data_IF_134717126482
#
_entry.id   IF_134717126482
#
_cell.length_a   1.000
_cell.length_b   1.000
_cell.length_c   1.000
_cell.angle_alpha   90.00
_cell.angle_beta   90.00
_cell.angle_gamma   90.00
#
_symmetry.space_group_name_H-M   'P 1'
#
loop_
_entity.id
_entity.type
_entity.pdbx_description
1 polymer ?
#
# COMPACT_ATOMS: atom_id res chain seq x y z
N UNK A 1 0.71 -0.25 20.64
CA UNK A 1 1.78 -1.10 19.84
C UNK A 1 2.19 0.90 19.41
N UNK A 2 3.46 0.60 19.45
CA UNK A 2 4.37 1.97 19.45
C UNK A 2 4.58 2.39 18.33
N UNK A 3 4.34 4.22 18.31
CA UNK A 3 4.44 5.07 16.78
C UNK A 3 5.71 5.66 17.37
N UNK A 4 6.93 6.38 16.25
CA UNK A 4 7.67 6.98 16.40
C UNK A 4 7.40 7.77 17.16
N UNK A 5 6.29 8.50 17.11
CA UNK A 5 5.93 9.58 18.59
C UNK A 5 5.89 9.18 19.61
N UNK A 6 4.94 7.98 19.79
CA UNK A 6 4.82 7.19 21.26
C UNK A 6 6.20 6.27 21.64
N UNK A 7 7.14 6.37 20.96
CA UNK A 7 8.39 5.55 20.97
C UNK A 7 8.75 5.92 22.44
N UNK A 8 9.49 4.66 22.88
CA UNK A 8 11.02 5.45 23.57
C UNK A 8 11.93 4.57 23.52
N UNK A 9 13.32 5.44 23.57
CA UNK A 9 14.97 5.17 23.17
C UNK A 9 15.12 3.78 22.95
N UNK A 10 14.18 3.28 24.15
CA UNK A 10 14.65 1.51 24.74
C UNK A 10 13.56 0.82 23.57
N UNK A 11 12.62 1.03 23.00
CA UNK A 11 11.81 0.48 21.96
C UNK A 11 12.64 0.01 20.79
N UNK A 12 13.51 0.77 20.20
CA UNK A 12 14.53 0.63 19.09
C UNK A 12 15.95 -0.05 19.62
N UNK A 13 16.15 -1.13 18.21
CA UNK A 13 17.42 -1.59 18.08
C UNK A 13 18.64 -0.75 18.59
N UNK A 14 19.45 -1.20 19.52
CA UNK A 14 20.20 -0.28 19.78
C UNK A 14 21.60 -0.66 20.00
N UNK A 15 22.18 -0.41 18.72
CA UNK A 15 23.50 -0.84 18.26
C UNK A 15 24.82 -0.34 19.34
N UNK A 16 25.67 -1.93 19.97
CA UNK A 16 26.52 -2.16 20.64
C UNK A 16 27.59 -1.03 20.59
N UNK A 17 28.19 -0.11 21.82
CA UNK A 17 29.37 0.96 21.08
C UNK A 17 30.20 -0.23 21.10
N UNK A 18 31.19 0.49 20.10
CA UNK A 18 32.88 0.03 19.63
C UNK A 18 33.83 0.92 20.33
N UNK A 19 34.57 0.82 21.42
CA UNK A 19 35.39 1.78 22.16
C UNK A 19 36.77 1.48 21.72
N UNK A 20 37.42 2.76 21.28
CA UNK A 20 38.99 2.63 21.39
C UNK A 20 39.88 3.51 21.82
N UNK A 21 41.04 3.61 21.91
CA UNK A 21 41.76 4.74 22.95
C UNK A 21 41.83 5.69 22.27
N UNK A 22 42.02 6.54 22.28
CA UNK A 22 42.65 8.01 21.84
C UNK A 22 43.84 8.61 20.99
N UNK A 23 44.65 7.34 21.17
CA UNK A 23 46.03 7.10 20.66
C UNK A 23 45.89 6.16 19.62
N UNK A 24 45.05 5.60 19.29
CA UNK A 24 44.86 4.53 17.91
C UNK A 24 45.05 5.12 16.77
N UNK A 25 45.66 4.75 15.90
CA UNK A 25 46.05 5.33 14.69
C UNK A 25 44.92 5.10 13.69
N UNK A 26 45.12 5.60 12.36
CA UNK A 26 43.48 5.72 11.37
C UNK A 26 44.08 4.65 11.03
N UNK A 27 44.81 4.04 10.66
CA UNK A 27 44.70 2.61 9.66
C UNK A 27 44.27 1.15 10.83
N UNK A 28 44.56 1.40 12.10
CA UNK A 28 44.25 0.35 12.81
C UNK A 28 42.67 0.68 13.21
N UNK A 29 42.26 1.72 13.55
CA UNK A 29 40.97 1.95 13.63
C UNK A 29 39.71 1.60 12.52
N UNK A 30 40.29 2.45 11.58
CA UNK A 30 39.52 1.80 9.66
C UNK A 30 39.67 -0.01 9.49
N UNK A 31 40.62 -0.69 9.30
CA UNK A 31 40.61 -2.39 10.12
C UNK A 31 39.65 -2.44 11.12
N UNK A 32 39.74 -2.04 12.48
CA UNK A 32 38.70 -2.76 13.00
C UNK A 32 37.35 -2.09 13.02
N UNK A 33 37.02 -0.93 12.28
CA UNK A 33 35.61 -0.20 12.04
C UNK A 33 35.53 -1.62 10.61
N UNK A 34 35.84 -2.03 9.92
CA UNK A 34 36.01 -2.81 8.40
C UNK A 34 35.65 -4.62 8.96
N UNK A 35 36.31 -4.77 9.61
CA UNK A 35 36.80 -6.42 10.58
C UNK A 35 34.92 -6.78 10.81
N UNK A 36 34.61 -5.07 11.48
CA UNK A 36 33.05 -5.06 11.96
C UNK A 36 31.73 -5.08 11.37
N UNK A 37 31.90 -4.89 9.79
CA UNK A 37 31.19 -3.93 9.00
C UNK A 37 30.51 -2.83 10.08
N UNK A 38 31.08 -1.74 10.78
CA UNK A 38 30.32 -0.28 11.38
C UNK A 38 31.02 0.89 10.71
N UNK A 39 30.82 1.68 11.14
CA UNK A 39 31.12 3.18 10.58
C UNK A 39 31.39 4.09 11.86
N UNK A 40 31.70 3.89 12.59
CA UNK A 40 31.49 4.76 13.66
C UNK A 40 32.37 3.88 14.89
N UNK A 41 33.10 4.28 15.95
CA UNK A 41 33.69 3.65 17.10
C UNK A 41 33.68 5.08 18.16
N UNK A 42 33.16 4.89 19.66
CA UNK A 42 33.23 5.51 20.79
C UNK A 42 34.62 5.94 20.95
N UNK A 43 35.29 6.88 21.26
CA UNK A 43 36.26 7.34 21.47
C UNK A 43 36.76 7.11 23.03
N UNK A 44 38.13 7.10 23.39
CA UNK A 44 38.04 7.50 25.05
C UNK A 44 39.10 8.05 25.16
N UNK A 45 39.36 9.43 25.94
CA UNK A 45 40.40 9.93 26.33
C UNK A 45 40.80 10.72 27.56
N UNK A 46 40.80 9.82 28.46
CA UNK A 46 40.54 9.78 29.87
C UNK A 46 39.40 9.71 30.42
N UNK A 47 38.68 11.14 30.94
CA UNK A 47 37.68 11.51 30.97
C UNK A 47 36.41 11.70 29.92
N UNK A 48 37.21 12.05 28.83
CA UNK A 48 36.05 12.41 27.59
C UNK A 48 35.85 10.77 27.15
N UNK A 49 34.37 11.35 26.84
CA UNK A 49 34.28 10.28 25.75
C UNK A 49 33.66 10.80 24.14
N UNK A 50 34.08 10.65 23.08
CA UNK A 50 34.12 11.36 22.20
C UNK A 50 33.22 10.38 20.80
N UNK A 51 32.66 10.76 19.38
CA UNK A 51 32.50 10.26 18.41
C UNK A 51 33.25 9.23 17.33
N UNK A 52 33.99 9.40 16.68
CA UNK A 52 34.79 8.92 15.50
C UNK A 52 33.56 8.61 14.49
N UNK A 53 34.03 8.93 13.36
CA UNK A 53 32.49 8.51 12.25
C UNK A 53 33.16 8.89 10.69
N UNK A 54 32.50 8.19 9.89
CA UNK A 54 32.90 8.54 8.17
C UNK A 54 33.35 9.94 8.15
N UNK A 55 32.60 10.93 8.43
CA UNK A 55 33.04 12.06 8.21
C UNK A 55 34.17 12.78 9.14
N UNK A 56 34.48 11.96 10.06
CA UNK A 56 36.10 12.41 10.54
C UNK A 56 37.00 12.02 9.65
N UNK A 57 36.88 10.82 9.67
CA UNK A 57 37.66 10.12 8.45
C UNK A 57 38.03 10.95 7.09
N UNK A 58 36.94 11.05 6.68
CA UNK A 58 37.14 12.09 4.96
C UNK A 58 38.00 12.88 5.82
N UNK A 59 37.54 14.25 6.81
CA UNK A 59 38.19 14.92 7.21
C UNK A 59 39.99 14.74 7.50
N UNK A 60 40.33 13.66 8.01
CA UNK A 60 41.93 12.85 8.25
C UNK A 60 42.46 12.72 6.98
N UNK A 61 41.82 12.27 6.34
CA UNK A 61 42.64 12.38 4.60
C UNK A 61 42.73 13.66 3.97
N UNK A 62 42.81 14.23 4.22
CA UNK A 62 42.36 15.29 4.01
C UNK A 62 44.26 16.06 4.64
N UNK A 63 44.43 15.19 5.51
CA UNK A 63 46.05 15.85 6.14
C UNK A 63 47.03 15.02 5.17
N UNK A 64 47.73 16.26 5.41
CA UNK A 64 49.51 16.54 4.94
C UNK A 64 50.48 15.39 5.69
N UNK A 65 49.41 14.34 6.02
CA UNK A 65 50.82 13.45 6.82
C UNK A 65 49.88 11.96 6.81
N UNK A 66 50.90 10.63 6.29
CA UNK A 66 50.47 9.27 6.30
C UNK A 66 49.57 8.71 7.20
N UNK A 67 47.91 8.33 7.05
CA UNK A 67 46.91 7.45 7.97
C UNK A 67 47.92 6.79 9.58
N UNK A 68 48.66 6.33 9.21
CA UNK A 68 49.24 5.48 10.31
C UNK A 68 49.94 6.26 11.53
N UNK A 69 50.41 7.80 10.97
CA UNK A 69 50.72 8.87 11.96
C UNK A 69 49.85 9.54 12.33
N UNK A 70 48.63 9.35 12.14
CA UNK A 70 47.65 10.48 12.63
C UNK A 70 46.98 9.96 13.27
N UNK A 71 46.52 10.02 14.46
CA UNK A 71 45.69 9.50 15.94
C UNK A 71 44.74 10.27 15.77
N UNK A 72 43.46 9.57 16.13
CA UNK A 72 42.25 9.44 16.40
C UNK A 72 41.57 10.55 17.28
N UNK A 73 42.67 10.92 18.02
CA UNK A 73 42.02 12.38 18.57
C UNK A 73 41.91 13.63 18.40
N UNK A 74 42.69 13.47 17.20
CA UNK A 74 42.69 14.95 16.24
C UNK A 74 41.93 14.99 15.85
N UNK A 75 40.86 14.15 15.31
CA UNK A 75 39.95 14.42 14.70
C UNK A 75 38.34 13.64 15.23
N UNK A 76 38.24 13.38 16.23
CA UNK A 76 37.13 13.20 17.41
C UNK A 76 36.64 14.57 17.79
N UNK A 77 35.25 14.43 18.05
CA UNK A 77 34.29 15.43 18.15
C UNK A 77 33.68 14.97 20.22
N UNK A 78 34.65 15.33 21.11
CA UNK A 78 34.23 14.70 22.35
C UNK A 78 33.13 15.40 23.11
N UNK A 79 32.20 15.72 22.34
CA UNK A 79 30.73 16.54 23.08
C UNK A 79 29.85 15.71 22.26
N UNK A 80 29.64 14.11 22.27
CA UNK A 80 28.74 13.44 21.38
C UNK A 80 27.32 13.99 22.20
N UNK A 81 26.10 14.13 21.49
CA UNK A 81 24.93 14.03 21.90
C UNK A 81 24.03 12.85 22.63
N UNK A 82 23.45 12.89 23.61
CA UNK A 82 23.14 11.68 24.14
C UNK A 82 21.82 12.00 24.08
N UNK A 83 20.89 10.72 24.21
CA UNK A 83 19.33 10.44 25.24
C UNK A 83 19.54 9.52 25.55
N UNK A 84 18.50 9.67 26.83
CA UNK A 84 18.19 8.94 27.49
C UNK A 84 17.69 7.44 27.07
N UNK A 85 17.54 6.32 27.42
CA UNK A 85 16.63 5.45 27.22
C UNK A 85 15.28 5.25 26.97
N UNK A 86 14.68 6.24 28.24
CA UNK A 86 13.16 6.90 28.59
C UNK A 86 12.88 7.91 27.72
N UNK A 87 14.06 8.52 27.33
CA UNK A 87 13.78 10.02 26.13
C UNK A 87 12.54 9.07 24.69
N UNK A 88 11.94 10.00 24.45
CA UNK A 88 10.68 9.69 23.52
C UNK A 88 12.17 9.49 22.01
N UNK A 89 11.45 8.65 21.29
CA UNK A 89 12.31 8.41 19.76
C UNK A 89 12.39 9.64 19.06
N UNK A 90 11.00 10.41 18.83
CA UNK A 90 10.76 11.99 18.34
C UNK A 90 12.21 12.68 18.94
N UNK A 91 11.80 12.47 19.55
CA UNK A 91 13.36 14.02 20.84
C UNK A 91 14.62 13.91 19.99
N UNK A 92 15.15 12.58 20.25
CA UNK A 92 16.49 11.59 19.75
C UNK A 92 16.29 12.21 17.58
N UNK A 93 15.24 11.73 16.96
CA UNK A 93 15.10 12.65 15.70
C UNK A 93 15.39 14.03 16.06
N UNK A 94 14.91 14.64 16.57
CA UNK A 94 14.83 15.56 16.44
C UNK A 94 16.14 16.42 17.01
N UNK A 95 16.91 15.79 18.05
CA UNK A 95 18.25 16.10 18.40
C UNK A 95 19.00 15.86 17.35
N UNK A 96 18.99 14.58 16.22
CA UNK A 96 19.73 15.04 15.60
C UNK A 96 19.45 15.75 13.96
N UNK A 97 18.21 16.33 13.69
CA UNK A 97 18.05 17.41 12.78
C UNK A 97 18.37 18.31 13.08
N UNK A 98 18.56 19.00 14.36
CA UNK A 98 19.01 20.28 14.80
C UNK A 98 20.34 20.23 14.92
N UNK A 99 21.02 19.43 15.55
CA UNK A 99 22.52 19.17 15.59
C UNK A 99 23.13 19.43 14.15
N UNK A 100 22.73 18.41 12.91
CA UNK A 100 22.90 17.95 11.44
C UNK A 100 23.92 16.60 11.87
N UNK A 101 23.75 15.60 12.96
CA UNK A 101 24.08 14.75 13.27
C UNK A 101 23.48 13.38 12.90
N UNK A 102 23.85 12.20 12.10
CA UNK A 102 23.23 11.06 12.16
C UNK A 102 22.94 10.18 12.86
N UNK A 103 23.61 10.29 14.37
CA UNK A 103 23.82 9.18 15.47
C UNK A 103 24.00 10.04 17.08
N UNK A 104 23.56 9.27 17.87
CA UNK A 104 23.12 10.21 19.43
C UNK A 104 23.41 8.96 20.02
N UNK A 105 24.46 9.00 21.23
CA UNK A 105 24.62 8.03 22.37
C UNK A 105 23.36 7.67 23.17
N UNK A 106 23.50 6.53 23.78
CA UNK A 106 21.79 6.39 24.27
C UNK A 106 22.86 5.91 25.73
N UNK A 107 21.88 6.16 27.11
CA UNK A 107 22.36 6.40 28.53
C UNK A 107 21.32 5.83 28.97
N UNK A 108 21.97 5.09 30.05
CA UNK A 108 21.31 4.68 30.77
C UNK A 108 21.49 4.99 32.32
N UNK A 109 21.21 6.10 33.26
CA UNK A 109 21.94 7.46 33.85
C UNK A 109 23.29 7.53 33.41
N UNK A 110 24.34 7.39 34.48
CA UNK A 110 25.94 7.97 33.65
C UNK A 110 26.60 6.57 32.10
N UNK A 111 25.84 5.66 32.19
CA UNK A 111 26.18 4.71 32.06
C UNK A 111 25.81 4.91 30.13
N UNK A 112 26.59 4.79 29.14
CA UNK A 112 26.67 4.59 28.05
C UNK A 112 26.29 3.50 27.53
N UNK A 113 25.07 2.96 27.27
CA UNK A 113 24.39 1.47 26.91
C UNK A 113 24.46 1.37 25.46
N UNK A 114 24.55 2.03 24.52
CA UNK A 114 24.08 2.10 23.05
C UNK A 114 24.43 3.47 22.34
N UNK A 115 24.55 2.79 21.08
CA UNK A 115 24.01 4.32 19.95
C UNK A 115 22.96 4.10 18.71
N UNK A 116 22.46 4.67 19.08
CA UNK A 116 21.00 5.06 18.23
C UNK A 116 21.62 6.02 17.03
N UNK A 117 21.46 5.47 15.79
CA UNK A 117 21.66 6.32 14.39
C UNK A 117 20.45 6.39 13.72
N UNK A 118 20.17 7.53 12.70
CA UNK A 118 19.12 8.01 11.64
C UNK A 118 18.39 6.40 10.89
N UNK A 119 19.61 5.54 10.50
CA UNK A 119 19.53 4.31 9.94
C UNK A 119 18.91 3.10 10.91
N UNK A 120 18.82 3.44 12.40
CA UNK A 120 18.45 2.72 13.37
C UNK A 120 16.83 3.03 13.92
N UNK A 121 16.29 4.30 13.62
CA UNK A 121 15.24 4.94 13.67
C UNK A 121 14.52 4.77 11.97
N UNK A 122 15.17 4.74 11.19
CA UNK A 122 14.24 4.08 9.72
C UNK A 122 14.26 2.84 9.75
N UNK A 123 15.34 1.77 10.37
CA UNK A 123 14.97 0.67 10.59
C UNK A 123 13.91 0.56 11.24
N UNK A 124 13.44 0.80 12.50
CA UNK A 124 12.36 0.84 13.52
C UNK A 124 10.81 1.19 12.24
N UNK A 125 10.98 2.30 11.65
CA UNK A 125 9.85 1.83 10.95
C UNK A 125 9.31 1.20 9.75
N UNK A 126 11.07 0.55 8.77
CA UNK A 126 10.89 -0.01 8.18
C UNK A 126 10.71 -1.60 8.45
N UNK A 127 11.04 -2.21 9.64
CA UNK A 127 11.56 -3.47 10.19
C UNK A 127 10.10 -4.20 10.28
N UNK A 128 9.20 -3.37 10.15
CA UNK A 128 7.82 -3.93 10.49
C UNK A 128 7.54 -4.82 9.66
N UNK A 129 7.42 -3.79 8.37
CA UNK A 129 7.19 -4.30 7.04
C UNK A 129 7.91 -5.42 6.85
N UNK A 130 9.08 -5.54 6.52
CA UNK A 130 10.26 -6.39 6.49
C UNK A 130 9.96 -7.62 7.52
N UNK A 131 9.39 -8.10 8.16
CA UNK A 131 9.24 -8.96 9.73
C UNK A 131 8.23 -9.18 9.04
N UNK A 132 7.08 -8.64 8.62
CA UNK A 132 6.03 -9.37 8.40
C UNK A 132 6.22 -10.21 6.79
N UNK A 133 6.85 -9.26 6.23
CA UNK A 133 7.15 -10.49 4.80
C UNK A 133 8.07 -11.59 5.07
N UNK A 134 9.49 -11.54 6.11
CA UNK A 134 9.97 -12.65 6.89
C UNK A 134 9.30 -13.84 7.28
N UNK A 135 8.10 -13.37 8.14
CA UNK A 135 7.63 -13.90 8.71
C UNK A 135 6.45 -15.13 7.71
N UNK A 136 5.75 -14.30 6.78
CA UNK A 136 4.95 -14.87 5.45
C UNK A 136 5.83 -15.96 4.45
N UNK A 137 7.23 -15.52 4.33
CA UNK A 137 8.33 -16.45 3.48
C UNK A 137 8.48 -17.24 4.61
N UNK A 138 8.74 -17.18 5.62
CA UNK A 138 9.13 -18.41 6.97
C UNK A 138 7.45 -19.62 7.20
N UNK A 139 6.67 -19.15 7.07
CA UNK A 139 5.38 -19.73 7.18
C UNK A 139 5.37 -21.26 6.69
N UNK A 140 5.19 -22.22 7.15
CA UNK A 140 5.19 -23.56 6.56
C UNK A 140 3.73 -24.26 6.33
N UNK A 141 2.80 -23.77 7.28
CA UNK A 141 1.25 -24.16 7.11
C UNK A 141 0.39 -22.78 6.50
N UNK A 142 -0.58 -23.25 6.70
CA UNK A 142 -1.88 -21.85 6.17
C UNK A 142 -1.91 -21.28 7.55
N UNK A 143 -2.13 -21.78 8.78
CA UNK A 143 -2.23 -21.56 10.04
C UNK A 143 -1.31 -20.06 10.27
N UNK A 144 0.15 -20.63 10.39
CA UNK A 144 0.92 -19.84 10.50
C UNK A 144 0.73 -18.48 9.65
N UNK A 145 -0.09 -17.98 8.79
CA UNK A 145 -0.23 -17.03 7.99
C UNK A 145 -1.50 -16.10 8.53
N UNK A 146 -2.06 -16.46 9.40
CA UNK A 146 -3.21 -15.85 10.53
C UNK A 146 -2.32 -14.74 11.00
N UNK A 147 -0.97 -15.01 12.06
CA UNK A 147 -0.16 -14.08 12.19
C UNK A 147 -0.06 -12.95 11.73
N UNK A 148 0.92 -13.20 10.27
CA UNK A 148 1.19 -11.73 9.91
C UNK A 148 0.16 -11.56 8.87
N UNK A 149 -1.26 -11.87 8.42
CA UNK A 149 -2.44 -11.30 8.19
C UNK A 149 -2.89 -10.20 9.26
N UNK A 150 -3.09 -10.36 10.81
CA UNK A 150 -2.84 -9.39 11.77
C UNK A 150 -1.98 -8.85 11.87
N UNK A 151 -1.10 -8.90 11.77
CA UNK A 151 0.25 -7.81 11.52
C UNK A 151 0.10 -6.70 10.92
N UNK A 152 -0.09 -6.74 9.45
CA UNK A 152 -0.53 -5.93 8.06
C UNK A 152 -1.78 -5.00 8.75
N UNK A 153 -2.19 -5.51 9.48
CA UNK A 153 -3.99 -4.70 10.14
C UNK A 153 -3.39 -3.60 11.09
N UNK A 154 -2.11 -4.16 12.33
CA UNK A 154 -1.36 -3.77 12.94
C UNK A 154 -0.46 -2.34 12.57
N UNK A 155 0.04 -2.51 10.95
CA UNK A 155 0.86 -1.57 10.49
C UNK A 155 0.02 -0.77 9.70
N UNK A 156 -1.01 -0.62 9.30
CA UNK A 156 -1.70 0.12 8.68
C UNK A 156 -2.04 1.16 9.85
N UNK A 157 -2.61 0.63 11.04
CA UNK A 157 -3.18 1.96 12.25
C UNK A 157 -1.62 2.76 12.09
N UNK A 158 -0.50 2.09 13.00
CA UNK A 158 0.97 2.64 12.73
C UNK A 158 1.19 3.96 12.03
N UNK A 159 1.38 3.09 10.59
CA UNK A 159 1.77 4.13 9.47
C UNK A 159 0.72 5.46 9.46
N UNK A 160 -1.12 5.17 9.42
CA UNK A 160 -1.53 5.98 9.41
C UNK A 160 -1.91 7.10 10.56
N UNK A 161 -1.46 6.76 11.58
CA UNK A 161 -1.11 7.26 12.97
C UNK A 161 0.23 8.69 12.47
N UNK A 162 0.86 7.93 12.02
CA UNK A 162 2.20 8.26 11.81
C UNK A 162 2.46 9.45 10.42
N UNK A 163 0.72 9.74 9.83
CA UNK A 163 0.56 11.06 8.57
C UNK A 163 1.38 9.95 7.55
N UNK A 164 1.80 8.26 7.08
CA UNK A 164 2.17 8.46 6.07
C UNK A 164 1.03 8.73 5.29
N UNK A 165 1.56 8.90 3.65
CA UNK A 165 0.58 9.35 2.58
C UNK A 165 -0.26 7.96 2.49
N UNK A 166 -1.32 8.31 2.02
CA UNK A 166 -2.35 6.41 1.70
C UNK A 166 -2.00 5.62 0.77
N UNK A 167 -1.65 6.51 -0.38
CA UNK A 167 -1.10 5.91 -1.35
C UNK A 167 0.24 5.06 -1.22
N UNK A 168 1.22 5.13 -0.39
CA UNK A 168 2.67 4.42 0.30
C UNK A 168 1.83 3.11 1.42
N UNK A 169 1.16 3.16 1.98
CA UNK A 169 0.23 2.38 2.88
C UNK A 169 -0.62 1.65 1.95
N UNK A 170 -1.59 1.84 0.92
CA UNK A 170 -2.20 0.90 -0.12
C UNK A 170 -1.30 0.20 -0.52
N UNK A 171 0.13 0.75 -1.13
CA UNK A 171 0.69 -0.02 -1.82
C UNK A 171 1.63 -0.87 -1.12
N UNK A 172 1.86 -0.64 0.39
CA UNK A 172 2.43 -1.65 0.87
C UNK A 172 1.72 -2.74 1.58
N UNK A 173 0.38 -2.83 2.05
CA UNK A 173 -0.41 -3.42 2.10
C UNK A 173 -1.02 -4.50 1.19
N UNK A 174 -1.13 -3.61 -0.32
CA UNK A 174 -1.30 -4.75 -1.18
C UNK A 174 0.29 -5.71 -1.58
N UNK A 175 0.92 -5.21 -1.30
CA UNK A 175 2.33 -5.98 -1.34
C UNK A 175 1.97 -7.36 -0.67
N UNK A 176 1.78 -7.18 0.61
CA UNK A 176 1.80 -7.73 1.91
C UNK A 176 0.99 -8.83 1.51
N UNK A 177 -0.10 -8.39 1.29
CA UNK A 177 -0.81 -9.26 1.02
C UNK A 177 -1.20 -9.87 -0.08
N UNK A 178 -1.00 -9.68 -1.20
CA UNK A 178 -0.37 -10.49 -2.15
C UNK A 178 0.53 -11.65 -1.86
N UNK A 179 1.86 -11.30 -0.75
CA UNK A 179 2.47 -12.50 -0.51
C UNK A 179 2.31 -13.33 0.06
N UNK A 180 0.90 -12.83 1.52
CA UNK A 180 0.25 -14.16 1.84
C UNK A 180 -0.86 -14.82 0.97
N UNK A 181 -1.26 -14.30 0.02
CA UNK A 181 -1.92 -15.45 -1.27
C UNK A 181 -0.94 -15.60 -1.87
N UNK A 182 -0.07 -15.31 -2.19
CA UNK A 182 1.06 -16.41 -2.79
C UNK A 182 1.77 -17.43 -2.11
N UNK A 183 2.00 -17.23 -0.57
CA UNK A 183 2.30 -18.22 0.01
C UNK A 183 1.09 -19.58 0.48
N UNK A 184 0.09 -18.64 0.90
CA UNK A 184 -1.07 -19.76 0.79
C UNK A 184 -1.20 -20.60 -0.53
N UNK A 185 -1.13 -19.85 -1.68
CA UNK A 185 -1.79 -20.85 -2.73
C UNK A 185 -0.11 -22.09 -2.86
N UNK A 186 0.91 -21.60 -2.83
CA UNK A 186 1.85 -22.55 -2.85
C UNK A 186 1.98 -23.70 -1.58
N UNK A 187 0.94 -23.17 -0.56
CA UNK A 187 0.92 -24.25 0.03
C UNK A 187 0.02 -25.30 0.15
N UNK A 188 -1.28 -25.04 -0.83
CA UNK A 188 -2.43 -25.66 -0.96
C UNK A 188 -2.61 -26.18 -1.90
N UNK A 189 -1.66 -25.88 -2.98
CA UNK A 189 -1.65 -25.95 -4.94
C UNK A 189 -0.47 -26.92 -5.02
N UNK A 190 -0.74 -28.33 -5.18
CA UNK A 190 0.40 -29.00 -6.01
C UNK A 190 1.22 -28.40 -7.25
N UNK A 191 2.31 -29.18 -7.31
CA UNK A 191 3.12 -28.07 -8.48
C UNK A 191 2.23 -28.13 -9.80
N UNK A 192 1.59 -29.39 -10.12
CA UNK A 192 1.20 -29.61 -11.61
C UNK A 192 -0.27 -28.70 -11.49
N UNK A 193 -0.91 -28.32 -10.52
CA UNK A 193 -1.62 -27.13 -10.71
C UNK A 193 -1.36 -25.81 -10.85
N UNK A 194 -0.29 -25.25 -10.05
CA UNK A 194 0.87 -24.28 -9.77
C UNK A 194 1.19 -23.90 -11.24
N UNK A 195 1.74 -25.05 -11.56
CA UNK A 195 1.96 -24.66 -13.42
C UNK A 195 1.43 -24.88 -14.58
N UNK A 196 0.07 -25.00 -14.23
CA UNK A 196 -0.80 -24.95 -15.10
C UNK A 196 -2.17 -23.85 -14.77
N UNK A 197 -1.69 -23.22 -14.23
CA UNK A 197 -3.17 -22.25 -13.49
C UNK A 197 -2.26 -20.76 -13.19
N UNK A 198 -3.01 -19.45 -13.50
CA UNK A 198 -2.65 -17.89 -12.57
C UNK A 198 -3.93 -17.70 -11.72
N UNK A 199 -3.43 -18.12 -9.94
CA UNK A 199 -3.80 -17.29 -9.43
C UNK A 199 -3.95 -15.41 -9.96
N UNK A 200 -5.49 -15.15 -9.65
CA UNK A 200 -5.28 -13.84 -9.70
C UNK A 200 -5.79 -13.05 -8.86
N UNK A 201 -5.74 -11.68 -8.45
CA UNK A 201 -6.89 -10.87 -7.53
C UNK A 201 -7.29 -9.71 -8.16
N UNK A 202 -8.39 -8.79 -7.71
CA UNK A 202 -9.28 -8.49 -8.54
C UNK A 202 -9.72 -7.08 -7.70
N UNK A 203 -10.41 -6.08 -8.49
CA UNK A 203 -11.30 -5.13 -7.54
C UNK A 203 -9.97 -4.07 -7.21
N UNK A 204 -10.33 -3.67 -6.26
CA UNK A 204 -9.55 -2.98 -4.76
C UNK A 204 -8.18 -3.69 -4.63
N UNK A 205 -7.98 -4.50 -4.36
CA UNK A 205 -7.14 -5.79 -4.30
C UNK A 205 -6.13 -5.71 -5.41
N UNK A 206 -6.86 -6.21 -6.82
CA UNK A 206 -5.50 -5.63 -8.00
C UNK A 206 -5.46 -4.65 -8.69
N UNK A 207 -6.20 -3.76 -7.87
CA UNK A 207 -5.37 -2.71 -8.02
C UNK A 207 -4.52 -1.75 -6.51
N UNK A 208 -4.40 -2.54 -5.80
CA UNK A 208 -3.53 -2.29 -4.81
C UNK A 208 -3.94 -0.98 -3.87
N UNK A 209 -5.59 -0.66 -3.98
CA UNK A 209 -6.08 0.26 -3.51
C UNK A 209 -6.91 0.19 -1.88
N UNK A 210 -6.73 -1.37 -1.71
CA UNK A 210 -7.52 -2.22 -0.46
C UNK A 210 -6.48 -1.78 0.39
N UNK A 211 -6.86 -1.18 1.33
CA UNK A 211 -6.10 -0.78 2.94
C UNK A 211 -6.56 -1.65 3.88
N UNK A 212 -8.08 -1.64 4.60
CA UNK A 212 -8.77 -2.30 5.05
C UNK A 212 -9.55 -3.24 4.42
N UNK A 213 -9.54 -4.91 4.93
CA UNK A 213 -9.63 -6.08 4.66
C UNK A 213 -11.53 -6.07 4.05
N UNK A 214 -12.43 -5.96 3.29
CA UNK A 214 -13.34 -5.37 3.50
C UNK A 214 -14.53 -6.97 2.27
N UNK A 215 -13.41 -7.45 1.76
CA UNK A 215 -14.32 -8.68 0.91
C UNK A 215 -12.56 -9.70 0.24
N UNK A 216 -12.94 -10.55 -0.62
CA UNK A 216 -12.13 -11.13 -1.41
C UNK A 216 -12.02 -11.49 -2.71
N UNK A 217 -11.74 -10.64 -3.39
CA UNK A 217 -12.15 -10.78 -5.03
C UNK A 217 -10.66 -11.33 -5.31
N UNK A 218 -11.24 -12.38 -5.95
CA UNK A 218 -9.93 -13.37 -6.34
C UNK A 218 -10.94 -14.62 -7.71
N UNK A 219 -9.66 -14.90 -8.67
CA UNK A 219 -10.11 -16.15 -9.40
C UNK A 219 -8.61 -17.16 -10.31
N UNK A 220 -9.15 -18.21 -10.52
CA UNK A 220 -8.19 -19.01 -11.27
C UNK A 220 -8.07 -19.32 -12.25
N UNK A 221 -7.43 -18.61 -12.60
CA UNK A 221 -7.44 -19.22 -14.45
C UNK A 221 -6.48 -20.34 -14.73
N UNK A 222 -7.05 -21.23 -15.85
CA UNK A 222 -6.53 -22.62 -15.91
C UNK A 222 -6.05 -22.65 -17.35
N UNK A 223 -4.86 -23.17 -17.66
CA UNK A 223 -4.62 -23.90 -19.20
C UNK A 223 -5.62 -24.42 -19.97
N UNK A 224 -5.79 -23.91 -20.74
CA UNK A 224 -6.91 -24.76 -21.42
C UNK A 224 -6.49 -26.10 -21.91
N UNK A 225 -7.65 -27.16 -21.58
CA UNK A 225 -7.22 -28.33 -21.47
C UNK A 225 -6.89 -29.02 -20.15
N UNK A 226 -6.62 -28.78 -19.30
CA UNK A 226 -5.78 -28.54 -17.96
C UNK A 226 -6.87 -29.13 -17.36
N UNK A 227 -7.48 -30.32 -16.61
CA UNK A 227 -8.12 -30.80 -15.63
C UNK A 227 -7.07 -31.07 -14.26
N UNK A 228 -7.47 -31.09 -13.10
CA UNK A 228 -7.28 -31.16 -12.13
C UNK A 228 -7.71 -31.76 -11.00
N UNK A 229 -7.91 -33.28 -10.67
CA UNK A 229 -8.98 -33.95 -9.41
C UNK A 229 -8.58 -33.50 -8.14
N UNK A 230 -9.88 -32.62 -7.50
CA UNK A 230 -9.71 -32.22 -6.35
C UNK A 230 -9.37 -31.01 -6.35
N UNK A 231 -9.24 -30.43 -7.33
CA UNK A 231 -9.25 -28.53 -7.63
C UNK A 231 -10.29 -27.69 -6.82
N UNK A 232 -11.74 -28.13 -6.92
CA UNK A 232 -13.36 -27.66 -6.18
C UNK A 232 -12.45 -28.39 -4.35
N UNK A 233 -11.50 -28.30 -3.79
CA UNK A 233 -11.39 -28.87 -2.09
C UNK A 233 -9.90 -27.73 -1.97
N UNK A 234 -9.10 -27.75 -3.23
CA UNK A 234 -8.46 -27.32 -3.11
C UNK A 234 -8.68 -25.67 -2.80
N UNK A 235 -9.60 -24.75 -3.79
CA UNK A 235 -9.87 -23.56 -4.11
C UNK A 235 -10.81 -23.32 -2.99
N UNK A 236 -11.83 -23.97 -2.65
CA UNK A 236 -12.12 -24.12 -0.84
C UNK A 236 -11.91 -23.49 -0.04
N UNK A 237 -10.45 -24.76 -0.01
CA UNK A 237 -9.53 -24.75 1.59
C UNK A 237 -8.68 -23.53 1.18
N UNK A 238 -8.60 -22.48 -0.05
CA UNK A 238 -8.11 -21.41 -0.40
C UNK A 238 -9.22 -20.03 0.03
N UNK A 239 -9.95 -19.90 -0.27
CA UNK A 239 -11.58 -19.01 0.75
C UNK A 239 -11.18 -19.39 1.75
N UNK A 240 -11.58 -20.67 2.57
CA UNK A 240 -11.93 -20.67 3.70
C UNK A 240 -10.25 -20.10 4.61
N UNK A 241 -9.44 -20.36 4.61
CA UNK A 241 -7.67 -19.68 5.14
C UNK A 241 -8.05 -18.53 4.72
N UNK A 242 -8.62 -17.96 3.90
CA UNK A 242 -8.67 -16.32 3.59
C UNK A 242 -9.44 -16.14 4.35
N UNK A 243 -10.60 -16.48 4.76
CA UNK A 243 -11.43 -16.15 5.58
C UNK A 243 -11.19 -16.09 7.14
N UNK A 244 -10.25 -17.50 7.39
CA UNK A 244 -9.54 -17.52 8.85
C UNK A 244 -8.51 -16.78 8.87
N UNK A 245 -8.25 -15.68 8.57
CA UNK A 245 -7.09 -14.43 8.33
C UNK A 245 -7.83 -13.49 8.63
N UNK A 246 -9.23 -13.40 8.23
CA UNK A 246 -9.57 -11.84 8.61
C UNK A 246 -10.26 -11.18 6.64
N UNK A 247 -10.16 -11.98 5.38
CA UNK A 247 -10.76 -11.56 4.59
C UNK A 247 -12.13 -12.25 4.77
N UNK A 248 -13.04 -11.49 4.56
CA UNK A 248 -14.24 -11.73 4.41
C UNK A 248 -15.16 -12.37 3.14
N UNK A 249 -15.81 -12.84 2.88
CA UNK A 249 -16.56 -13.40 1.42
C UNK A 249 -16.49 -12.53 0.92
N UNK A 250 -16.88 -12.54 -0.71
CA UNK A 250 -16.89 -11.43 -1.31
C UNK A 250 -18.55 -10.98 -1.43
N UNK A 251 -19.56 -10.26 -0.84
CA UNK A 251 -20.95 -10.50 -1.56
C UNK A 251 -21.67 -10.74 -2.74
N UNK A 252 -20.77 -10.18 -3.61
CA UNK A 252 -20.90 -10.50 -5.01
C UNK A 252 -20.25 -11.96 -5.52
N UNK A 253 -19.53 -12.72 -4.45
CA UNK A 253 -19.04 -14.11 -5.33
C UNK A 253 -18.08 -13.82 -6.01
N UNK A 254 -17.46 -13.08 -5.91
CA UNK A 254 -15.78 -12.71 -6.51
C UNK A 254 -15.03 -13.70 -6.13
N UNK A 255 -14.81 -15.02 -5.96
CA UNK A 255 -14.03 -16.01 -5.84
C UNK A 255 -13.77 -16.89 -6.46
N UNK A 256 -12.11 -17.61 -6.62
CA UNK A 256 -11.92 -18.60 -7.22
C UNK A 256 -12.26 -20.18 -6.74
N UNK A 257 -13.42 -20.19 -5.53
CA UNK A 257 -14.19 -21.40 -5.04
C UNK A 257 -15.59 -21.00 -5.87
N UNK A 258 -15.88 -20.60 -6.99
CA UNK A 258 -17.06 -20.53 -7.71
C UNK A 258 -16.42 -20.94 -9.14
N UNK A 259 -17.53 -22.08 -10.41
CA UNK A 259 -17.33 -21.63 -11.43
C UNK A 259 -16.73 -20.45 -12.12
N UNK A 260 -17.44 -19.43 -12.01
CA UNK A 260 -17.75 -18.25 -12.64
C UNK A 260 -16.47 -18.01 -13.33
N UNK A 261 -15.52 -17.60 -11.64
CA UNK A 261 -14.36 -17.27 -11.31
C UNK A 261 -12.90 -18.59 -11.46
N UNK A 262 -13.23 -19.66 -11.79
CA UNK A 262 -12.51 -20.64 -11.66
C UNK A 262 -12.82 -21.35 -13.35
N UNK A 263 -11.63 -20.65 -14.35
CA UNK A 263 -12.35 -21.64 -15.64
C UNK A 263 -10.82 -21.76 -15.93
N UNK A 264 -10.90 -22.72 -17.40
CA UNK A 264 -9.83 -22.34 -18.40
C UNK A 264 -9.50 -21.27 -18.91
N UNK A 265 -8.69 -20.84 -19.87
CA UNK A 265 -8.67 -19.34 -20.40
C UNK A 265 -9.50 -19.27 -22.11
N UNK A 266 -9.73 -20.46 -22.35
CA UNK A 266 -10.68 -20.30 -23.31
C UNK A 266 -12.56 -19.94 -22.73
N UNK A 267 -12.75 -20.69 -21.82
CA UNK A 267 -14.30 -20.57 -20.62
C UNK A 267 -13.43 -19.02 -20.26
N UNK A 268 -12.66 -18.77 -20.00
CA UNK A 268 -12.83 -17.62 -19.66
C UNK A 268 -12.61 -15.96 -20.29
N UNK A 269 -12.07 -16.62 -21.76
CA UNK A 269 -12.39 -15.48 -22.91
C UNK A 269 -13.90 -15.58 -23.23
N UNK A 270 -14.66 -16.71 -23.21
CA UNK A 270 -15.41 -16.41 -23.79
C UNK A 270 -17.05 -15.90 -23.02
N UNK A 271 -16.30 -16.05 -21.71
CA UNK A 271 -17.05 -15.33 -20.52
C UNK A 271 -16.74 -13.60 -20.47
N UNK A 272 -15.94 -13.35 -21.11
CA UNK A 272 -15.30 -12.25 -21.39
C UNK A 272 -16.23 -10.90 -22.74
N UNK A 273 -16.34 -12.24 -23.68
CA UNK A 273 -17.37 -12.52 -24.64
C UNK A 273 -18.90 -11.92 -24.14
N UNK A 274 -19.41 -12.27 -23.19
CA UNK A 274 -20.40 -12.04 -22.35
C UNK A 274 -20.69 -11.28 -21.89
N UNK A 275 -19.77 -10.75 -20.79
CA UNK A 275 -19.74 -9.21 -20.47
C UNK A 275 -19.88 -8.22 -21.50
N UNK A 276 -19.45 -8.70 -22.66
CA UNK A 276 -19.28 -7.42 -23.22
C UNK A 276 -20.66 -7.20 -24.26
N UNK A 277 -21.33 -8.47 -25.14
CA UNK A 277 -22.02 -8.13 -25.50
C UNK A 277 -23.31 -9.33 -25.25
N UNK A 278 -22.89 -10.22 -24.26
CA UNK A 278 -24.23 -10.64 -23.59
C UNK A 278 -25.39 -9.52 -22.86
N UNK A 279 -26.37 -10.03 -22.86
CA UNK A 279 -27.77 -9.79 -22.08
C UNK A 279 -27.70 -9.61 -21.00
N UNK A 280 -26.35 -10.43 -19.97
CA UNK A 280 -26.54 -10.49 -18.18
C UNK A 280 -26.29 -9.12 -17.49
N UNK A 281 -26.87 -8.24 -16.82
CA UNK A 281 -27.07 -7.07 -16.45
C UNK A 281 -25.41 -7.02 -15.33
N UNK A 282 -24.77 -7.76 -14.97
CA UNK A 282 -24.10 -8.05 -14.09
C UNK A 282 -22.31 -7.71 -14.57
N UNK A 283 -22.62 -8.42 -15.84
CA UNK A 283 -22.14 -8.15 -17.66
C UNK A 283 -20.44 -7.19 -17.10
N UNK A 284 -21.43 -6.03 -16.94
CA UNK A 284 -19.94 -4.83 -17.52
C UNK A 284 -19.61 -4.85 -15.84
N UNK A 285 -20.58 -4.79 -14.85
CA UNK A 285 -19.92 -4.68 -13.18
C UNK A 285 -18.65 -6.05 -13.26
N UNK A 286 -18.95 -7.25 -13.64
CA UNK A 286 -17.77 -8.29 -13.73
C UNK A 286 -16.55 -8.14 -14.39
N UNK A 287 -16.93 -7.17 -15.46
CA UNK A 287 -15.79 -6.90 -16.58
C UNK A 287 -15.20 -6.09 -16.08
N UNK A 288 -15.58 -4.82 -15.44
CA UNK A 288 -14.81 -3.55 -14.29
C UNK A 288 -14.19 -4.15 -13.39
N UNK A 289 -14.74 -5.58 -12.66
CA UNK A 289 -14.10 -6.41 -11.62
C UNK A 289 -12.34 -6.60 -12.01
N UNK A 290 -12.73 -7.64 -13.65
CA UNK A 290 -11.54 -8.47 -13.97
C UNK A 290 -10.53 -7.57 -15.10
N UNK A 291 -11.11 -5.83 -15.35
CA UNK A 291 -10.26 -5.47 -15.83
C UNK A 291 -8.81 -4.68 -14.03
N UNK A 292 -9.53 -4.74 -13.45
CA UNK A 292 -8.37 -4.76 -12.16
C UNK A 292 -7.35 -6.05 -12.02
N UNK A 293 -7.80 -6.85 -12.43
CA UNK A 293 -6.60 -8.14 -12.48
C UNK A 293 -5.14 -8.21 -12.35
N UNK A 294 -4.61 -8.63 -11.24
CA UNK A 294 -3.36 -8.46 -10.99
C UNK A 294 -3.02 -9.91 -10.40
N UNK A 295 -2.16 -10.58 -11.00
CA UNK A 295 -1.37 -11.84 -10.92
C UNK A 295 -0.45 -11.90 -9.48
N UNK A 296 -1.15 -13.04 -9.03
CA UNK A 296 -0.38 -13.64 -7.69
C UNK A 296 0.48 -14.50 -7.47
N UNK A 297 0.19 -15.59 -8.21
CA UNK A 297 1.09 -16.86 -8.42
C UNK A 297 0.69 -17.97 -9.46
N UNK A 298 1.76 -18.72 -10.18
CA UNK A 298 1.45 -19.34 -11.03
C UNK A 298 2.04 -18.53 -12.56
N UNK A 299 1.26 -19.09 -13.58
CA UNK A 299 1.70 -18.93 -14.87
C UNK A 299 0.53 -17.45 -15.62
N UNK A 300 1.41 -16.37 -15.10
CA UNK A 300 0.99 -15.14 -15.98
C UNK A 300 0.69 -14.83 -17.37
N UNK A 301 1.13 -15.40 -17.67
CA UNK A 301 0.93 -15.57 -19.48
C UNK A 301 -0.82 -15.47 -19.98
N UNK A 302 -1.17 -16.57 -18.55
CA UNK A 302 -2.63 -16.94 -19.11
C UNK A 302 -3.50 -15.52 -19.04
N UNK A 303 -3.11 -14.83 -17.72
CA UNK A 303 -3.57 -13.00 -17.63
C UNK A 303 -3.31 -12.68 -18.81
N UNK A 304 -2.17 -12.67 -19.24
CA UNK A 304 -2.01 -11.88 -20.07
C UNK A 304 -2.53 -12.37 -21.83
N UNK A 305 -2.65 -13.09 -21.73
CA UNK A 305 -3.65 -13.80 -22.90
C UNK A 305 -4.96 -13.39 -23.07
N UNK A 306 -5.60 -13.69 -21.86
CA UNK A 306 -7.09 -12.52 -21.64
C UNK A 306 -7.11 -11.71 -21.96
N UNK A 307 -6.27 -10.68 -21.48
CA UNK A 307 -6.42 -8.80 -21.82
C UNK A 307 -5.92 -9.29 -23.12
N UNK A 308 -5.42 -9.31 -23.78
CA UNK A 308 -5.05 -9.38 -25.43
C UNK A 308 -6.04 -9.54 -25.83
N UNK A 309 -7.35 -11.62 -25.39
CA UNK A 309 -8.70 -10.89 -26.14
C UNK A 309 -9.55 -10.13 -25.94
N UNK A 310 -9.38 -9.65 -24.88
CA UNK A 310 -10.42 -8.55 -24.16
C UNK A 310 -10.20 -7.21 -24.93
N UNK A 311 -8.71 -6.70 -25.62
CA UNK A 311 -8.05 -5.99 -26.07
C UNK A 311 -8.89 -5.65 -27.72
N UNK A 312 -8.85 -7.31 -27.78
CA UNK A 312 -9.40 -7.38 -29.56
C UNK A 312 -10.65 -7.46 -29.82
N UNK A 313 -11.25 -7.39 -28.73
CA UNK A 313 -12.64 -7.71 -29.09
C UNK A 313 -13.43 -6.18 -28.67
N UNK A 314 -12.59 -5.20 -27.92
CA UNK A 314 -12.87 -4.07 -27.67
C UNK A 314 -12.46 -2.64 -28.48
N UNK A 315 -11.74 -3.23 -29.77
CA UNK A 315 -11.20 -2.43 -30.73
C UNK A 315 -12.29 -2.04 -31.33
N UNK A 316 -12.85 -0.60 -31.25
CA UNK A 316 -13.74 0.58 -32.35
C UNK A 316 -15.42 -0.19 -32.06
N UNK A 317 -15.33 -0.18 -30.36
CA UNK A 317 -16.48 -0.52 -29.76
C UNK A 317 -17.21 0.90 -29.22
N UNK A 318 -17.28 1.81 -29.77
CA UNK A 318 -17.61 3.28 -29.60
C UNK A 318 -18.85 3.10 -28.28
N UNK A 319 -19.93 2.32 -28.79
CA UNK A 319 -21.11 2.30 -28.26
C UNK A 319 -20.78 1.34 -26.73
N UNK A 320 -19.85 0.65 -26.64
CA UNK A 320 -19.73 -0.37 -25.76
C UNK A 320 -18.66 0.54 -24.87
N UNK A 321 -17.93 1.20 -25.15
CA UNK A 321 -17.18 2.46 -24.00
C UNK A 321 -18.15 3.17 -23.35
N UNK A 322 -19.19 3.68 -23.95
CA UNK A 322 -20.04 4.58 -23.25
C UNK A 322 -21.54 4.15 -22.67
N UNK A 323 -21.91 2.60 -22.67
CA UNK A 323 -22.49 1.84 -21.88
C UNK A 323 -21.79 1.75 -20.53
N UNK A 324 -20.28 1.18 -20.87
CA UNK A 324 -19.36 0.82 -19.60
C UNK A 324 -19.37 2.09 -18.74
N UNK A 325 -19.37 3.25 -19.41
CA UNK A 325 -18.64 4.28 -18.36
C UNK A 325 -20.24 5.03 -18.08
N UNK A 326 -21.24 4.99 -18.37
CA UNK A 326 -22.62 5.23 -18.15
C UNK A 326 -22.97 4.72 -16.74
N UNK A 327 -22.00 3.27 -16.30
CA UNK A 327 -22.52 2.87 -14.92
C UNK A 327 -21.91 4.64 -13.70
N UNK A 328 -21.35 4.99 -13.98
CA UNK A 328 -21.31 6.57 -13.17
C UNK A 328 -21.99 6.91 -12.62
N UNK A 329 -23.45 6.87 -13.13
CA UNK A 329 -24.62 7.64 -12.97
C UNK A 329 -25.29 6.55 -12.11
N UNK A 330 -24.77 5.00 -11.90
CA UNK A 330 -25.87 4.39 -11.28
C UNK A 330 -26.25 4.56 -9.62
N UNK A 331 -26.01 5.73 -9.41
CA UNK A 331 -25.77 6.02 -7.87
C UNK A 331 -26.45 7.48 -7.69
N UNK A 332 -26.92 8.29 -8.99
CA UNK A 332 -27.81 9.50 -9.28
C UNK A 332 -29.13 9.17 -8.73
N UNK A 333 -29.71 8.19 -9.09
CA UNK A 333 -30.86 8.03 -8.47
C UNK A 333 -31.33 7.37 -7.06
N UNK A 334 -30.39 7.82 -6.19
CA UNK A 334 -30.85 7.51 -4.95
C UNK A 334 -31.33 8.79 -3.85
N UNK A 335 -31.98 9.97 -5.12
CA UNK A 335 -32.91 10.53 -4.28
C UNK A 335 -33.43 12.01 -4.99
N UNK A 336 -34.88 11.57 -5.29
CA UNK A 336 -35.08 13.36 -5.74
C UNK A 336 -34.46 14.43 -5.66
N UNK A 337 -33.92 14.76 -6.86
CA UNK A 337 -33.35 16.20 -6.89
C UNK A 337 -32.70 16.69 -5.77
N UNK A 338 -31.42 16.55 -5.68
CA UNK A 338 -30.54 17.52 -4.78
C UNK A 338 -30.20 17.41 -3.70
N UNK A 339 -29.29 16.31 -3.76
CA UNK A 339 -27.83 16.51 -2.60
C UNK A 339 -26.94 17.17 -3.41
N UNK A 340 -26.90 17.56 -4.44
CA UNK A 340 -25.49 18.23 -4.71
C UNK A 340 -25.83 19.57 -4.89
N UNK A 341 -27.62 20.31 -4.81
CA UNK A 341 -27.73 21.48 -4.41
C UNK A 341 -28.03 21.85 -3.05
N UNK A 342 -27.08 20.64 -2.40
CA UNK A 342 -27.35 21.18 -0.75
C UNK A 342 -25.65 21.45 -0.30
N UNK A 343 -24.91 20.92 -1.56
CA UNK A 343 -23.59 21.62 -1.44
C UNK A 343 -22.95 23.09 -1.35
N UNK A 344 -23.58 24.16 -1.22
CA UNK A 344 -23.38 25.47 -0.13
C UNK A 344 -23.74 25.19 1.23
N UNK A 345 -22.88 24.80 2.38
CA UNK A 345 -22.65 24.40 3.42
C UNK A 345 -23.47 23.73 4.10
N UNK A 346 -22.98 22.00 4.57
CA UNK A 346 -23.65 21.08 5.01
C UNK A 346 -24.21 21.19 6.19
N UNK A 347 -25.30 21.76 5.94
CA UNK A 347 -26.73 21.72 7.20
C UNK A 347 -28.04 20.88 7.25
N UNK A 348 -27.94 20.37 8.22
CA UNK A 348 -29.11 19.73 8.44
C UNK A 348 -29.15 18.22 8.87
N UNK A 349 -30.20 17.64 9.60
CA UNK A 349 -29.92 16.38 9.86
C UNK A 349 -29.86 15.41 9.51
N UNK A 350 -30.64 15.84 7.79
CA UNK A 350 -30.53 14.49 7.15
C UNK A 350 -28.90 14.55 6.07
N UNK A 351 -28.05 15.07 6.61
CA UNK A 351 -27.18 14.94 5.89
C UNK A 351 -25.80 14.12 6.61
N UNK A 352 -26.67 12.89 7.58
CA UNK A 352 -25.81 12.43 8.60
C UNK A 352 -24.99 11.27 8.14
N UNK A 353 -25.10 11.16 7.16
CA UNK A 353 -23.77 9.53 6.48
C UNK A 353 -23.95 9.90 5.22
N UNK A 354 -22.73 9.79 4.62
CA UNK A 354 -22.38 9.79 2.76
C UNK A 354 -21.41 8.61 2.78
N UNK A 355 -22.02 7.67 1.99
CA UNK A 355 -21.35 6.65 1.55
C UNK A 355 -20.31 7.02 0.34
N UNK A 356 -19.04 7.04 0.84
CA UNK A 356 -17.99 7.82 -0.05
C UNK A 356 -17.45 6.21 -0.94
N UNK A 357 -17.69 5.45 -0.80
CA UNK A 357 -17.22 4.56 -1.99
C UNK A 357 -18.89 5.08 -3.36
N UNK A 358 -20.07 5.11 -2.90
CA UNK A 358 -20.89 5.50 -4.36
C UNK A 358 -20.96 6.78 -4.54
N UNK A 359 -20.29 8.04 -3.86
CA UNK A 359 -20.36 8.87 -4.13
C UNK A 359 -19.52 9.48 -4.87
N UNK A 360 -18.24 8.81 -4.27
CA UNK A 360 -16.58 9.39 -4.66
C UNK A 360 -15.80 8.97 -5.29
N UNK A 361 -15.28 7.48 -4.58
CA UNK A 361 -14.30 6.70 -5.13
C UNK A 361 -14.22 5.91 -6.70
N UNK A 362 -16.33 5.52 -6.29
CA UNK A 362 -16.49 4.61 -7.57
C UNK A 362 -16.37 5.23 -9.29
N UNK A 363 -17.27 6.68 -9.04
CA UNK A 363 -16.91 7.27 -10.55
C UNK A 363 -15.61 7.52 -10.83
N UNK A 364 -14.80 7.91 -9.85
CA UNK A 364 -13.05 7.99 -10.34
C UNK A 364 -12.55 7.01 -10.81
N UNK A 365 -12.61 5.70 -10.06
CA UNK A 365 -12.19 4.19 -10.26
C UNK A 365 -12.65 4.04 -11.95
N UNK A 366 -14.10 4.05 -11.20
CA UNK A 366 -14.72 3.44 -12.94
C UNK A 366 -14.94 4.34 -14.15
N UNK A 367 -14.79 5.70 -13.66
CA UNK A 367 -14.46 6.22 -14.85
C UNK A 367 -13.46 6.51 -15.40
N UNK A 368 -12.08 6.42 -15.18
CA UNK A 368 -10.54 6.09 -15.34
C UNK A 368 -10.61 4.76 -15.95
N UNK A 369 -11.45 3.45 -15.14
CA UNK A 369 -11.46 2.27 -15.98
C UNK A 369 -11.89 2.46 -17.67
N UNK A 370 -12.91 3.05 -17.49
CA UNK A 370 -13.37 3.23 -18.63
C UNK A 370 -12.59 4.40 -19.61
N UNK A 371 -11.68 5.50 -19.50
CA UNK A 371 -11.06 6.03 -20.12
C UNK A 371 -9.59 4.63 -21.02
N UNK A 372 -9.33 3.89 -19.40
CA UNK A 372 -8.58 2.93 -19.91
C UNK A 372 -8.51 1.77 -20.74
N UNK A 373 -9.74 1.72 -20.91
CA UNK A 373 -10.32 0.67 -21.22
C UNK A 373 -10.22 1.00 -23.02
N UNK A 374 -11.13 2.04 -22.79
CA UNK A 374 -10.85 2.78 -24.65
C UNK A 374 -9.60 2.81 -25.02
N UNK A 375 -8.31 3.44 -24.57
CA UNK A 375 -6.98 3.78 -24.87
C UNK A 375 -6.17 2.65 -24.92
N UNK A 376 -6.35 1.38 -24.49
CA UNK A 376 -5.80 0.02 -23.89
C UNK A 376 -4.56 0.07 -23.01
N UNK A 377 -4.66 0.96 -21.62
CA UNK A 377 -3.78 1.23 -20.81
C UNK A 377 -3.98 -0.17 -19.99
N UNK A 378 -2.14 -0.56 -19.76
CA UNK A 378 -2.16 -1.89 -19.14
C UNK A 378 -2.76 -1.96 -17.71
N UNK A 379 -2.07 -0.49 -17.36
CA UNK A 379 -1.62 -0.07 -16.17
C UNK A 379 -3.79 -0.66 -14.92
N UNK A 380 -3.33 -1.08 -14.13
CA UNK A 380 -4.22 -1.92 -12.93
C UNK A 380 -5.22 -0.43 -11.66
N UNK A 381 -3.89 -0.35 -11.32
CA UNK A 381 -3.86 1.33 -10.49
C UNK A 381 -4.39 2.68 -10.85
N UNK A 382 -5.54 3.02 -10.13
CA UNK A 382 -6.80 4.13 -10.88
C UNK A 382 -5.56 5.33 -11.00
N UNK A 383 -4.60 5.47 -10.07
CA UNK A 383 -3.75 6.51 -9.99
C UNK A 383 -2.38 6.28 -11.28
N UNK A 384 -2.16 4.87 -11.21
CA UNK A 384 -1.25 4.50 -12.46
C UNK A 384 -2.35 4.77 -14.07
N UNK A 385 -3.22 4.55 -14.08
CA UNK A 385 -4.14 5.04 -14.59
C UNK A 385 -4.10 6.15 -15.52
N UNK A 386 -4.18 7.04 -14.39
CA UNK A 386 -4.55 8.77 -15.21
C UNK A 386 -3.34 9.52 -15.22
N UNK A 387 -2.29 8.65 -15.05
CA UNK A 387 -0.85 9.15 -15.15
C UNK A 387 -0.76 8.35 -16.81
N UNK A 388 -0.75 7.44 -17.36
CA UNK A 388 -0.40 6.70 -18.21
C UNK A 388 -1.53 7.47 -19.32
N UNK A 389 -3.01 7.79 -19.12
CA UNK A 389 -4.05 8.37 -19.99
C UNK A 389 -3.72 9.69 -20.07
N UNK A 390 -3.06 10.70 -19.08
CA UNK A 390 -2.10 11.85 -18.93
C UNK A 390 -0.88 11.91 -20.12
N UNK A 391 0.07 10.88 -19.96
CA UNK A 391 1.30 11.05 -20.88
C UNK A 391 0.89 10.44 -22.22
N UNK A 392 0.00 9.70 -22.32
CA UNK A 392 -0.90 9.74 -23.59
C UNK A 392 -1.73 10.94 -24.20
N UNK A 393 -1.74 12.01 -23.40
CA UNK A 393 -2.77 13.61 -24.06
C UNK A 393 -3.90 12.65 -23.95
N UNK A 394 -4.18 11.88 -23.33
CA UNK A 394 -5.91 11.37 -23.57
C UNK A 394 -6.94 12.07 -22.45
N UNK A 395 -6.19 13.12 -21.19
CA UNK A 395 -6.80 13.54 -20.26
C UNK A 395 -5.83 14.58 -20.29
N UNK A 396 -6.41 15.81 -19.67
CA UNK A 396 -5.57 17.15 -18.96
C UNK A 396 -4.55 16.53 -17.59
N UNK A 397 -3.40 17.00 -17.87
CA UNK A 397 -2.64 16.14 -16.55
C UNK A 397 -3.01 17.54 -14.90
N UNK A 398 -3.55 18.27 -15.29
CA UNK A 398 -4.43 19.21 -14.32
C UNK A 398 -5.52 17.98 -13.75
N UNK A 399 -6.25 17.68 -14.51
CA UNK A 399 -7.66 17.17 -14.05
C UNK A 399 -7.00 15.47 -13.84
N UNK A 400 -5.97 15.13 -14.13
CA UNK A 400 -5.35 13.66 -13.96
C UNK A 400 -4.76 13.83 -12.59
N UNK A 401 -4.19 14.83 -11.99
CA UNK A 401 -3.71 15.37 -10.65
C UNK A 401 -4.67 15.57 -10.04
N UNK A 402 -5.47 15.99 -9.60
CA UNK A 402 -6.92 16.93 -9.06
C UNK A 402 -7.45 15.13 -9.03
N UNK A 403 -7.64 14.68 -9.85
CA UNK A 403 -8.28 13.25 -9.37
C UNK A 403 -7.68 12.16 -9.02
N UNK A 404 -6.13 12.06 -9.03
CA UNK A 404 -5.44 11.32 -7.89
C UNK A 404 -5.74 11.91 -6.66
N UNK A 405 -5.60 13.14 -6.64
CA UNK A 405 -5.49 13.70 -5.19
C UNK A 405 -6.89 13.27 -4.41
N UNK A 406 -7.69 13.87 -5.50
CA UNK A 406 -8.84 13.56 -5.02
C UNK A 406 -10.19 12.25 -4.08
N UNK A 407 -8.89 10.77 -5.19
CA UNK A 407 -9.26 9.53 -4.48
C UNK A 407 -7.96 9.53 -3.51
N UNK A 408 -6.97 9.31 -3.52
CA UNK A 408 -6.39 9.74 -1.80
C UNK A 408 -6.98 10.41 -1.11
N UNK A 409 -7.42 11.55 -0.94
CA UNK A 409 -8.28 12.02 -0.12
C UNK A 409 -9.46 11.37 0.69
N UNK A 410 -10.07 10.85 0.16
CA UNK A 410 -11.43 10.08 -0.24
C UNK A 410 -11.07 8.43 0.81
N UNK A 411 -9.75 7.94 0.08
CA UNK A 411 -9.23 6.59 0.78
C UNK A 411 -8.88 7.27 2.08
N UNK A 412 -8.03 8.49 2.68
CA UNK A 412 -7.53 8.66 3.38
C UNK A 412 -8.59 8.76 4.77
N UNK A 413 -10.01 9.45 3.94
CA UNK A 413 -10.90 9.86 5.37
C UNK A 413 -11.42 8.43 5.46
N UNK A 414 -11.78 7.86 4.29
CA UNK A 414 -12.51 6.12 4.69
C UNK A 414 -11.80 5.33 6.12
N UNK A 415 -10.15 5.53 5.39
CA UNK A 415 -9.44 4.72 6.61
C UNK A 415 -9.64 5.53 8.06
N UNK A 416 -9.66 6.71 7.73
CA UNK A 416 -10.23 7.05 9.45
C UNK A 416 -11.30 6.48 10.36
N UNK A 417 -11.89 6.72 9.19
CA UNK A 417 -13.64 6.08 9.75
C UNK A 417 -13.40 4.42 10.12
N UNK A 418 -12.74 3.91 9.29
CA UNK A 418 -13.09 2.33 9.12
C UNK A 418 -11.88 2.66 10.40
N UNK A 419 -10.64 2.63 10.76
CA UNK A 419 -10.23 2.52 12.13
C UNK A 419 -11.04 2.36 14.17
N UNK A 420 -11.32 4.05 13.50
CA UNK A 420 -12.52 4.67 14.39
C UNK A 420 -13.84 3.24 14.66
N UNK A 421 -13.95 2.65 13.41
CA UNK A 421 -15.41 1.86 13.88
C UNK A 421 -14.83 0.56 14.79
N UNK A 422 -13.69 0.19 13.71
CA UNK A 422 -12.42 -1.20 14.40
C UNK A 422 -12.92 -0.86 16.24
N UNK A 423 -11.76 0.44 16.31
CA UNK A 423 -11.79 0.45 17.76
C UNK A 423 -12.91 0.78 18.85
N UNK A 424 -14.50 0.69 18.18
CA UNK A 424 -15.38 0.55 18.84
C UNK A 424 -16.03 -1.17 18.74
N UNK A 425 -15.02 -1.69 18.02
CA UNK A 425 -15.58 -3.48 17.79
C UNK A 425 -16.71 -3.24 16.72
N UNK A 426 -17.20 -1.75 15.92
CA UNK A 426 -17.95 -2.28 14.49
C UNK A 426 -17.26 -2.56 13.53
N UNK A 427 -17.59 -3.46 12.90
CA UNK A 427 -17.56 -3.83 11.25
C UNK A 427 -17.50 -2.43 10.32
N UNK A 428 -16.32 -2.09 9.66
CA UNK A 428 -15.99 -1.38 8.95
C UNK A 428 -17.17 -1.29 7.80
N UNK A 429 -17.41 -0.05 7.23
CA UNK A 429 -18.48 -0.03 6.05
C UNK A 429 -17.72 1.49 5.36
N UNK A 430 -18.58 1.82 4.14
CA UNK A 430 -18.15 3.10 3.17
C UNK A 430 -18.55 4.19 3.94
N UNK A 431 -18.98 4.21 4.91
CA UNK A 431 -20.10 5.93 5.94
C UNK A 431 -19.00 6.66 6.08
N UNK A 432 -19.39 7.51 5.89
CA UNK A 432 -18.74 8.88 6.70
C UNK A 432 -19.64 9.74 6.93
N UNK A 433 -19.11 10.49 8.01
CA UNK A 433 -20.13 11.53 8.78
C UNK A 433 -19.68 12.86 8.66
N UNK A 434 -20.30 13.31 7.87
CA UNK A 434 -19.68 14.78 7.82
C UNK A 434 -19.77 15.93 8.95
N UNK A 435 -20.57 15.28 10.00
CA UNK A 435 -20.96 16.09 10.81
C UNK A 435 -19.61 15.84 12.22
N UNK A 436 -18.83 14.43 12.25
CA UNK A 436 -17.72 14.04 13.20
C UNK A 436 -16.15 14.35 11.99
N UNK A 437 -16.36 15.29 11.09
CA UNK A 437 -14.79 15.27 10.55
C UNK A 437 -14.60 17.42 10.83
N UNK A 438 -13.27 17.20 11.22
CA UNK A 438 -12.74 18.45 10.95
C UNK A 438 -13.32 19.39 10.33
N UNK A 439 -13.25 20.66 10.77
CA UNK A 439 -13.16 21.64 9.39
C UNK A 439 -12.50 21.44 8.06
N UNK A 440 -11.04 21.04 8.32
CA UNK A 440 -10.21 20.92 6.97
C UNK A 440 -10.70 19.89 6.39
N UNK A 441 -10.76 18.90 6.87
CA UNK A 441 -11.34 17.85 6.51
C UNK A 441 -12.79 17.49 5.37
N UNK A 442 -13.52 18.76 6.09
CA UNK A 442 -14.89 18.54 5.55
C UNK A 442 -14.81 19.36 4.35
N UNK A 443 -13.64 20.46 4.23
CA UNK A 443 -13.23 20.87 3.32
C UNK A 443 -12.87 20.53 2.07
N UNK A 444 -11.73 19.64 2.33
CA UNK A 444 -11.31 18.59 2.16
C UNK A 444 -12.18 17.65 0.64
N UNK A 445 -12.51 17.37 1.66
CA UNK A 445 -13.96 16.24 1.18
C UNK A 445 -14.63 16.92 0.25
N UNK A 446 -15.37 18.35 0.38
CA UNK A 446 -16.43 19.00 -0.29
C UNK A 446 -15.52 19.48 -1.75
N UNK A 447 -14.57 19.88 -1.66
CA UNK A 447 -13.46 19.56 -2.64
C UNK A 447 -13.14 18.43 -3.93
N UNK A 448 -12.82 17.71 -3.10
CA UNK A 448 -12.82 16.15 -3.89
C UNK A 448 -14.00 15.54 -4.44
N UNK A 449 -14.93 15.68 -3.98
CA UNK A 449 -16.43 15.18 -4.33
C UNK A 449 -16.86 16.56 -5.72
N UNK A 450 -16.63 18.17 -5.14
CA UNK A 450 -16.49 18.67 -7.06
C UNK A 450 -15.76 18.23 -7.63
N UNK A 451 -14.71 18.06 -7.27
CA UNK A 451 -13.51 16.99 -8.68
C UNK A 451 -14.23 16.10 -9.23
N UNK A 452 -14.59 15.25 -8.76
CA UNK A 452 -15.34 14.00 -9.13
C UNK A 452 -16.99 14.20 -9.79
N UNK A 453 -17.80 15.18 -9.45
CA UNK A 453 -18.68 16.25 -10.13
C UNK A 453 -18.20 16.29 -11.64
N UNK A 454 -17.08 17.01 -11.27
CA UNK A 454 -16.83 17.72 -12.93
C UNK A 454 -16.04 17.08 -13.97
N UNK A 455 -15.76 15.66 -13.31
CA UNK A 455 -15.44 14.42 -14.09
C UNK A 455 -16.13 13.97 -14.46
N UNK A 456 -17.44 14.00 -13.70
CA UNK A 456 -18.54 12.92 -14.40
C UNK A 456 -18.97 13.59 -15.68
N UNK A 457 -19.27 15.17 -15.10
CA UNK A 457 -20.24 15.69 -16.08
C UNK A 457 -18.70 15.52 -17.48
N UNK A 458 -17.68 15.80 -17.52
CA UNK A 458 -16.57 15.47 -18.44
C UNK A 458 -16.81 14.53 -19.18
N UNK A 459 -17.13 13.01 -18.45
CA UNK A 459 -17.23 11.50 -19.13
C UNK A 459 -18.71 11.45 -19.58
N UNK A 460 -19.37 12.52 -19.33
CA UNK A 460 -20.80 12.40 -19.99
C UNK A 460 -20.51 13.41 -20.94
N UNK A 461 -19.91 14.29 -21.36
CA UNK A 461 -19.93 14.75 -22.83
C UNK A 461 -18.54 14.09 -23.66
N UNK A 462 -17.64 13.52 -22.76
CA UNK A 462 -16.55 12.47 -23.86
C UNK A 462 -17.54 11.58 -24.61
N UNK A 463 -18.29 10.74 -23.43
CA UNK A 463 -19.35 9.46 -24.41
C UNK A 463 -20.43 9.52 -24.77
N UNK A 464 -20.84 11.06 -24.69
CA UNK A 464 -22.23 11.32 -25.11
C UNK A 464 -23.21 10.68 -24.33
N UNK A 465 -23.25 10.46 -23.24
CA UNK A 465 -24.07 9.95 -21.93
C UNK A 465 -25.59 9.98 -21.79
N UNK A 466 -25.86 11.14 -22.35
CA UNK A 466 -27.08 11.65 -22.43
C UNK A 466 -28.09 11.57 -23.81
N UNK A 467 -26.96 10.52 -24.91
CA UNK A 467 -27.76 10.28 -26.17
C UNK A 467 -27.94 8.36 -26.17
N UNK A 468 -27.74 8.09 -25.00
CA UNK A 468 -28.15 6.01 -24.87
C UNK A 468 -28.80 5.80 -24.27
#
# INVERSE_FOLDING_TARGET
MVTLVTARVRDAILRKPHFVDADTDLVTLCGELAARGIADALVRDGDRLGIFTTTNLVQAILRDAPPAALKVRDFTSFTPRSVSVEDDLYDAMMLMLRHRIHRVLVRKGDEVVGILSQMDLMGFLANQSHLVSAEIARATSPAELARPAAQVEALIRVLHGDGVRIEVIAGLVGGLNRQIFRRLWQMLAPQALRENSCLIVMGSEGRSEQIIRTDQDNALILREGFAFDGLDRVTRAFTEALISFGYPPCPGGIMLSRPLWCQDVRGFGDTLRDWIHGDDPEGPMNLAIFLDAAAVAGDESLLAALRERLRRMLTGSDSFHARFAAAIRQFDSGAEGGWWRRLPGLRGPEAAEIDLKKLGIFPVVHGTRALALEHGVAATGTAARLQALSAAGRIDAGLARDLADALHCMMALKLDSNLAQIARGQAPDNSIRPAELGRLDRQALRDSLNIVRDFKQWLGQHYRLDLL
#
